data_IF_382503127110
#
_entry.id   IF_382503127110
#
_cell.length_a   1.000
_cell.length_b   1.000
_cell.length_c   1.000
_cell.angle_alpha   90.00
_cell.angle_beta   90.00
_cell.angle_gamma   90.00
#
_symmetry.space_group_name_H-M   'P 1'
#
loop_
_entity.id
_entity.type
_entity.pdbx_description
1 polymer ?
#
# COMPACT_ATOMS: atom_id res chain seq x y z
N UNK A 1 0.90 25.48 -1.93
CA UNK A 1 1.83 24.30 -2.74
C UNK A 1 1.14 22.97 -2.94
N UNK A 2 0.66 22.26 -4.36
CA UNK A 2 -0.47 21.09 -4.47
C UNK A 2 0.91 20.31 -3.91
N UNK A 3 0.19 19.24 -3.01
CA UNK A 3 0.99 18.10 -2.74
C UNK A 3 1.39 17.44 -3.51
N UNK A 4 2.79 17.16 -4.20
CA UNK A 4 3.27 15.85 -5.41
C UNK A 4 2.45 14.83 -4.97
N UNK A 5 1.86 13.92 -5.64
CA UNK A 5 1.50 12.27 -5.47
C UNK A 5 2.50 11.64 -4.76
N UNK A 6 3.82 11.82 -4.82
CA UNK A 6 5.24 11.54 -3.56
C UNK A 6 5.02 11.69 -2.28
N UNK A 7 4.14 12.94 -1.95
CA UNK A 7 4.04 13.31 -0.52
C UNK A 7 2.89 12.74 -0.05
N UNK A 8 1.70 12.51 -0.74
CA UNK A 8 0.61 11.61 -0.28
C UNK A 8 0.91 10.19 0.04
N UNK A 9 1.63 9.53 -0.66
CA UNK A 9 1.87 8.25 -0.37
C UNK A 9 2.54 7.71 0.76
N UNK A 10 3.46 8.56 0.71
CA UNK A 10 4.66 8.13 2.19
C UNK A 10 3.29 8.58 3.53
N UNK A 11 2.68 10.13 3.34
CA UNK A 11 2.37 10.48 4.56
C UNK A 11 0.84 9.54 5.03
N UNK A 12 0.55 8.43 4.11
CA UNK A 12 -0.10 7.48 4.39
C UNK A 12 0.51 6.14 5.42
N UNK A 13 1.57 6.13 5.31
CA UNK A 13 2.70 5.09 6.00
C UNK A 13 2.34 5.79 7.11
N UNK A 14 2.70 6.86 7.77
CA UNK A 14 2.86 7.49 8.72
C UNK A 14 1.69 8.08 9.46
N UNK A 15 0.33 7.98 8.89
CA UNK A 15 -0.85 8.62 9.61
C UNK A 15 -2.49 7.93 9.28
N UNK A 16 -1.72 6.16 8.52
CA UNK A 16 -2.69 5.50 9.09
C UNK A 16 -2.94 4.54 9.72
N UNK A 17 -4.11 3.74 9.89
CA UNK A 17 -4.03 2.39 10.59
C UNK A 17 -4.34 1.15 9.62
N UNK A 18 -3.04 0.39 9.62
CA UNK A 18 -3.01 -0.44 8.66
C UNK A 18 -3.02 -1.85 8.98
N UNK A 19 -4.17 -2.61 8.27
CA UNK A 19 -4.46 -4.24 8.42
C UNK A 19 -2.87 -5.03 8.16
N UNK A 20 -2.61 -4.39 7.77
CA UNK A 20 -1.44 -5.12 6.94
C UNK A 20 0.00 -3.88 6.53
N UNK A 21 1.48 -3.64 6.96
CA UNK A 21 2.28 -3.22 6.43
C UNK A 21 3.62 -4.20 6.41
N UNK A 22 3.97 -3.96 5.07
CA UNK A 22 5.30 -4.75 4.51
C UNK A 22 5.84 -4.06 3.55
N UNK A 23 7.41 -3.91 3.84
CA UNK A 23 8.47 -3.24 2.97
C UNK A 23 9.29 -4.33 2.85
N UNK A 24 10.19 -4.10 1.73
CA UNK A 24 11.16 -4.55 0.59
C UNK A 24 12.13 -3.92 -0.18
N UNK A 25 13.50 -4.18 0.53
CA UNK A 25 14.48 -3.98 -0.11
C UNK A 25 14.50 -3.98 -2.08
N UNK A 26 14.60 -3.70 -2.47
CA UNK A 26 14.91 -3.61 -4.10
C UNK A 26 16.38 -3.27 -4.29
N UNK A 27 16.83 -4.12 -5.57
CA UNK A 27 18.39 -4.41 -6.09
C UNK A 27 19.28 -3.01 -6.26
N UNK A 28 18.39 -2.17 -6.56
CA UNK A 28 18.52 -0.58 -6.59
C UNK A 28 18.38 0.29 -5.73
N UNK A 29 18.75 -0.26 -4.05
CA UNK A 29 18.53 0.64 -3.27
C UNK A 29 17.14 1.06 -2.79
N UNK A 30 16.40 1.16 -3.82
CA UNK A 30 15.16 1.54 -3.26
C UNK A 30 14.57 0.61 -2.35
N UNK A 31 13.06 0.95 -1.84
CA UNK A 31 12.14 -0.31 -0.64
C UNK A 31 10.48 0.26 -1.57
N UNK A 32 10.13 -1.60 -1.73
CA UNK A 32 8.97 -1.12 -1.69
C UNK A 32 8.20 -1.49 -0.72
N UNK A 33 7.29 -0.41 -0.61
CA UNK A 33 6.68 -0.54 1.03
C UNK A 33 5.00 -0.30 0.11
N UNK A 34 3.99 -1.69 1.11
CA UNK A 34 2.77 -2.41 0.77
C UNK A 34 1.86 -2.00 2.00
N UNK A 35 0.82 -1.06 2.33
CA UNK A 35 0.06 -0.91 3.10
C UNK A 35 -1.32 -1.72 2.66
N UNK A 36 -1.99 -2.20 3.62
CA UNK A 36 -3.42 -2.84 3.40
C UNK A 36 -4.52 -2.15 4.30
N UNK A 37 -5.38 -1.42 4.10
CA UNK A 37 -7.01 -1.74 4.84
C UNK A 37 -7.69 -2.06 4.43
N UNK A 38 -8.71 -2.35 5.13
CA UNK A 38 -9.82 -3.43 5.14
C UNK A 38 -11.07 -2.25 5.61
N UNK A 39 -10.59 -1.00 6.29
CA UNK A 39 -11.65 -0.17 6.41
C UNK A 39 -11.91 0.99 5.24
N UNK A 40 -11.12 1.09 4.24
CA UNK A 40 -11.36 1.59 2.95
C UNK A 40 -11.20 0.39 2.37
N UNK A 41 -10.86 -0.85 2.11
CA UNK A 41 -11.03 -1.80 0.49
C UNK A 41 -9.20 -1.50 -0.01
N UNK A 42 -8.42 -0.79 0.88
CA UNK A 42 -7.58 -0.21 -0.34
C UNK A 42 -6.19 -0.83 -0.16
N UNK A 43 -5.60 -1.51 -1.41
CA UNK A 43 -4.51 -1.53 -1.06
C UNK A 43 -3.01 -0.33 -1.77
N UNK A 44 -2.05 0.21 -0.62
CA UNK A 44 -1.47 1.21 -1.72
C UNK A 44 -0.14 0.89 -1.41
N UNK A 45 0.14 1.20 -2.35
CA UNK A 45 2.27 0.54 -2.87
C UNK A 45 2.81 1.85 -3.33
N UNK A 46 4.21 1.37 -2.76
CA UNK A 46 5.19 2.51 -3.36
C UNK A 46 6.42 2.48 -3.50
N UNK A 47 6.96 2.94 -3.94
CA UNK A 47 8.79 2.71 -4.15
C UNK A 47 9.45 4.11 -3.56
N UNK A 48 10.30 4.02 -2.37
CA UNK A 48 10.84 4.91 -1.78
C UNK A 48 12.14 5.02 -2.07
N UNK A 49 13.05 5.73 -1.65
CA UNK A 49 14.54 5.63 -1.14
C UNK A 49 14.42 6.57 -0.04
N UNK A 50 15.59 5.78 0.74
CA UNK A 50 15.88 6.73 1.79
C UNK A 50 15.01 6.34 2.77
N UNK A 51 13.96 5.08 3.25
CA UNK A 51 12.60 4.82 3.59
C UNK A 51 13.35 5.35 5.04
N UNK A 52 12.24 5.77 5.72
CA UNK A 52 12.38 6.94 7.40
C UNK A 52 13.21 7.78 7.43
N UNK A 53 14.16 7.74 6.38
CA UNK A 53 15.73 8.91 6.27
C UNK A 53 15.25 10.24 6.20
N UNK A 54 16.46 10.66 6.34
CA UNK A 54 16.37 13.03 6.11
C UNK A 54 16.17 12.89 4.42
N UNK A 55 16.69 12.23 3.26
CA UNK A 55 16.49 12.69 2.46
C UNK A 55 15.36 11.50 1.60
N UNK A 56 14.10 11.35 2.05
CA UNK A 56 13.13 10.00 1.76
C UNK A 56 12.51 10.74 0.88
N UNK A 57 12.50 9.98 -0.34
CA UNK A 57 12.48 10.19 -1.98
C UNK A 57 10.95 9.25 -2.47
N UNK A 58 10.17 9.27 -2.72
CA UNK A 58 8.93 8.35 -3.13
C UNK A 58 8.92 8.53 -4.78
N UNK A 59 9.45 7.36 -5.36
CA UNK A 59 9.82 7.18 -6.73
C UNK A 59 8.79 6.81 -7.74
N UNK A 60 7.57 6.09 -6.90
CA UNK A 60 6.62 5.58 -6.95
C UNK A 60 5.44 5.39 -6.29
N UNK A 61 3.87 5.76 -7.34
CA UNK A 61 2.83 5.46 -5.96
C UNK A 61 1.94 4.52 -6.90
N UNK A 62 0.89 3.77 -6.38
CA UNK A 62 -0.14 3.22 -6.99
C UNK A 62 -1.12 2.81 -5.68
N UNK A 63 -2.24 2.85 -5.90
CA UNK A 63 -3.64 2.87 -5.67
C UNK A 63 -4.27 1.69 -5.79
N UNK A 64 -4.63 0.07 -5.44
CA UNK A 64 -5.87 0.33 -5.99
C UNK A 64 -6.89 -0.72 -4.73
N UNK A 65 -8.05 -0.43 -5.36
CA UNK A 65 -9.61 -1.09 -4.79
C UNK A 65 -8.79 -2.42 -4.54
N UNK A 66 -9.43 -3.55 -3.12
CA UNK A 66 -9.45 -4.72 -3.03
C UNK A 66 -11.03 -5.34 -2.43
N UNK A 67 -11.61 -5.44 -3.03
CA UNK A 67 -12.95 -5.83 -3.35
C UNK A 67 -12.89 -7.64 -2.94
N UNK A 68 -13.61 -8.29 -2.52
CA UNK A 68 -14.01 -9.58 -2.65
C UNK A 68 -14.18 -10.05 -4.17
N UNK A 69 -12.92 -11.03 -4.62
CA UNK A 69 -13.65 -10.85 -6.10
C UNK A 69 -14.48 -11.89 -5.82
N UNK A 70 -15.93 -12.05 -6.90
CA UNK A 70 -17.01 -12.43 -7.09
C UNK A 70 -17.05 -14.45 -6.81
N UNK A 71 -15.77 -14.67 -7.87
CA UNK A 71 -15.57 -16.15 -7.62
C UNK A 71 -15.08 -16.68 -6.21
N UNK A 72 -14.68 -15.85 -5.34
CA UNK A 72 -13.99 -16.14 -4.16
C UNK A 72 -15.42 -16.34 -3.50
N UNK A 73 -16.02 -15.00 -3.50
CA UNK A 73 -17.15 -15.33 -2.42
C UNK A 73 -18.21 -16.47 -2.56
N UNK A 74 -18.47 -17.01 -3.90
CA UNK A 74 -19.32 -18.06 -4.45
C UNK A 74 -18.70 -19.32 -3.62
N UNK A 75 -16.98 -19.52 -3.92
CA UNK A 75 -16.67 -20.88 -3.39
C UNK A 75 -16.46 -20.48 -1.49
N UNK A 76 -16.85 -19.32 -0.69
CA UNK A 76 -16.73 -19.24 0.78
C UNK A 76 -18.46 -19.56 0.39
N UNK A 77 -19.69 -19.04 -0.15
CA UNK A 77 -20.80 -19.64 -0.18
C UNK A 77 -20.97 -21.23 0.32
N UNK A 78 -20.28 -21.89 -0.78
CA UNK A 78 -20.52 -22.89 -0.92
C UNK A 78 -19.46 -24.05 0.15
N UNK A 79 -18.34 -23.17 0.43
CA UNK A 79 -17.89 -23.58 1.66
C UNK A 79 -18.74 -24.22 3.40
N UNK A 80 -19.62 -23.32 3.18
CA UNK A 80 -20.52 -22.56 4.86
C UNK A 80 -21.64 -24.09 4.50
N UNK A 81 -22.48 -24.52 3.10
CA UNK A 81 -23.56 -24.79 2.73
C UNK A 81 -23.39 -26.43 3.61
#
# INVERSE_FOLDING_TARGET
MKPSTSYEGIRKYYSGEWNHCYSKDLDDGSELVVLSSVKDNKVYRFRVRDFCGPAEEVLEYQESDVGPLDHILKRQAEAKA
#
